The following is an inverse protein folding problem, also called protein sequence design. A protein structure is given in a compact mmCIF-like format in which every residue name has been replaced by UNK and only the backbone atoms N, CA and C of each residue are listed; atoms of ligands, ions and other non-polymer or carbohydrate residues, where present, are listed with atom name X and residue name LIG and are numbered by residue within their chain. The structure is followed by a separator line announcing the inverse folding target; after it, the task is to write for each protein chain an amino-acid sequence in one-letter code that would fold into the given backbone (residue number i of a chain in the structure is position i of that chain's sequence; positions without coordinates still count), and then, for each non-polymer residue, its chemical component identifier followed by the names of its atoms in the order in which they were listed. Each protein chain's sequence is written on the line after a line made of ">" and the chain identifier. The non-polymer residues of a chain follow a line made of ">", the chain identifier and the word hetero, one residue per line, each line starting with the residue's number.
data_IF_895093521083
#
_entry.id   IF_895093521083
#
_cell.length_a   1.000
_cell.length_b   1.000
_cell.length_c   1.000
_cell.angle_alpha   90.00
_cell.angle_beta   90.00
_cell.angle_gamma   90.00
#
_symmetry.space_group_name_H-M   'P 1'
#
loop_
_entity.id
_entity.type
_entity.pdbx_description
1 polymer ?
#
# COMPACT_ATOMS: atom_id res chain seq x y z
N UNK A 1 -27.34 2.46 -18.00
CA UNK A 1 -26.15 3.44 -17.07
C UNK A 1 -25.22 2.15 -16.50
N UNK A 2 -23.93 2.57 -16.38
CA UNK A 2 -23.07 1.22 -15.95
C UNK A 2 -22.37 2.35 -14.88
N UNK A 3 -22.57 3.83 -14.58
CA UNK A 3 -21.91 4.11 -13.32
C UNK A 3 -20.74 5.10 -13.98
N UNK A 4 -20.43 5.05 -15.04
CA UNK A 4 -18.96 5.51 -15.63
C UNK A 4 -19.56 6.81 -16.04
N UNK A 5 -20.53 7.20 -16.22
CA UNK A 5 -21.22 8.74 -17.28
C UNK A 5 -20.40 9.58 -16.24
N UNK A 6 -20.09 9.74 -14.83
CA UNK A 6 -19.61 10.87 -14.62
C UNK A 6 -18.09 10.51 -14.51
N UNK A 7 -17.90 11.69 -15.15
CA UNK A 7 -16.18 12.11 -15.29
C UNK A 7 -15.93 12.94 -13.82
N UNK A 8 -14.68 12.32 -13.80
CA UNK A 8 -14.03 13.15 -12.26
C UNK A 8 -15.38 13.09 -11.42
N UNK A 9 -15.61 12.33 -10.25
CA UNK A 9 -16.08 12.24 -9.01
C UNK A 9 -15.85 13.63 -8.10
N UNK A 10 -14.78 13.38 -8.12
CA UNK A 10 -14.17 14.32 -7.15
C UNK A 10 -14.47 15.48 -7.43
N UNK A 11 -14.23 16.22 -8.28
CA UNK A 11 -14.33 17.49 -9.02
C UNK A 11 -15.66 17.80 -9.08
N UNK A 12 -16.37 16.79 -8.85
CA UNK A 12 -18.41 17.24 -9.10
C UNK A 12 -18.58 17.38 -7.71
N UNK A 13 -18.01 16.59 -6.77
CA UNK A 13 -18.33 17.12 -5.19
C UNK A 13 -17.77 18.04 -4.90
N UNK A 14 -16.60 18.64 -5.32
CA UNK A 14 -16.50 19.78 -5.09
C UNK A 14 -17.21 21.36 -5.09
N UNK A 15 -17.21 21.03 -6.63
CA UNK A 15 -18.31 21.92 -7.01
C UNK A 15 -19.91 22.13 -7.12
N UNK A 16 -20.23 20.71 -6.14
CA UNK A 16 -21.84 20.48 -5.92
C UNK A 16 -22.07 21.28 -4.15
N UNK A 17 -20.73 21.40 -3.84
CA UNK A 17 -21.37 22.52 -2.29
C UNK A 17 -22.02 23.48 -2.31
N UNK A 18 -22.37 23.98 -3.52
CA UNK A 18 -23.42 24.90 -3.86
C UNK A 18 -24.51 24.65 -4.40
N UNK A 19 -25.37 23.03 -4.25
CA UNK A 19 -26.25 22.44 -4.87
C UNK A 19 -26.71 22.63 -6.18
N UNK A 20 -25.80 23.26 -6.85
CA UNK A 20 -26.42 23.55 -8.29
C UNK A 20 -25.51 23.07 -9.58
N UNK A 21 -24.86 21.87 -9.29
CA UNK A 21 -23.97 20.80 -9.70
C UNK A 21 -25.62 20.01 -10.92
N UNK A 22 -25.81 20.63 -11.63
CA UNK A 22 -26.53 20.12 -12.39
C UNK A 22 -26.55 18.35 -12.86
N UNK A 23 -25.03 18.18 -13.31
CA UNK A 23 -24.59 16.95 -13.43
C UNK A 23 -24.94 15.90 -13.12
N UNK A 24 -24.27 16.16 -12.04
CA UNK A 24 -24.38 15.29 -10.58
C UNK A 24 -25.84 15.13 -10.30
N UNK A 25 -26.64 16.16 -9.85
CA UNK A 25 -27.84 15.53 -9.79
C UNK A 25 -28.94 15.31 -10.79
N UNK A 26 -28.78 15.77 -11.83
CA UNK A 26 -29.20 14.88 -12.99
C UNK A 26 -28.93 12.70 -13.09
N UNK A 27 -27.63 12.80 -12.77
CA UNK A 27 -26.68 11.30 -12.72
C UNK A 27 -27.64 10.66 -11.43
N UNK A 28 -27.72 10.84 -10.04
CA UNK A 28 -28.00 10.53 -9.18
C UNK A 28 -29.68 10.34 -9.16
N UNK A 29 -30.52 11.10 -10.22
CA UNK A 29 -31.51 10.79 -10.36
C UNK A 29 -31.93 9.75 -11.45
N UNK A 30 -30.86 9.40 -12.02
CA UNK A 30 -30.76 8.73 -13.56
C UNK A 30 -30.22 6.82 -12.80
N UNK A 31 -29.55 7.31 -12.09
CA UNK A 31 -28.98 6.24 -11.34
C UNK A 31 -29.12 5.53 -10.10
N UNK A 32 -29.73 4.41 -9.98
CA UNK A 32 -30.26 4.33 -8.45
C UNK A 32 -29.64 3.75 -7.67
N UNK A 33 -28.41 3.01 -8.42
CA UNK A 33 -26.84 2.73 -7.85
C UNK A 33 -25.99 4.00 -7.39
N UNK A 34 -26.39 5.01 -6.93
CA UNK A 34 -25.96 6.12 -6.41
C UNK A 34 -26.06 7.17 -5.28
N UNK A 35 -25.34 7.43 -4.79
CA UNK A 35 -26.35 8.02 -3.75
C UNK A 35 -24.97 9.03 -3.21
N UNK A 36 -25.75 10.64 -2.66
CA UNK A 36 -24.28 11.73 -2.18
C UNK A 36 -24.94 11.76 -0.52
N UNK A 37 -23.58 12.18 0.17
CA UNK A 37 -24.04 12.72 1.56
C UNK A 37 -24.67 13.79 1.53
N UNK A 38 -25.79 14.50 2.43
CA UNK A 38 -25.95 15.49 2.89
C UNK A 38 -25.50 16.66 2.72
N UNK A 39 -24.17 16.67 2.81
CA UNK A 39 -23.48 17.76 2.84
C UNK A 39 -22.78 17.83 1.33
N UNK A 40 -22.75 16.28 0.66
CA UNK A 40 -22.41 16.33 -0.71
C UNK A 40 -20.73 16.41 -0.61
N UNK A 41 -20.07 15.94 0.39
CA UNK A 41 -18.49 15.64 0.42
C UNK A 41 -18.35 14.32 -0.03
N UNK A 42 -19.20 13.52 0.18
CA UNK A 42 -19.01 11.56 -0.09
C UNK A 42 -20.07 11.52 -1.06
N UNK A 43 -19.40 10.50 -2.00
CA UNK A 43 -20.51 10.21 -3.32
C UNK A 43 -20.10 9.11 -3.57
N UNK A 44 -20.98 7.95 -3.17
CA UNK A 44 -21.27 6.34 -3.58
C UNK A 44 -21.55 6.14 -5.05
N UNK A 45 -21.26 5.13 -5.88
CA UNK A 45 -21.08 4.34 -6.79
C UNK A 45 -21.18 2.89 -7.15
N UNK A 46 -22.84 2.02 -7.16
CA UNK A 46 -22.60 0.88 -7.20
C UNK A 46 -22.47 0.88 -9.10
N UNK A 47 -21.20 0.01 -9.47
CA UNK A 47 -20.44 0.12 -10.59
C UNK A 47 -19.64 -0.87 -11.42
N UNK A 48 -20.26 -1.59 -12.24
CA UNK A 48 -19.52 -2.42 -13.22
C UNK A 48 -18.30 -1.88 -13.41
N UNK A 49 -17.46 -3.23 -13.51
CA UNK A 49 -15.70 -2.97 -14.12
C UNK A 49 -15.41 -4.24 -14.84
N UNK A 50 -13.85 -4.20 -15.70
CA UNK A 50 -13.64 -4.76 -16.48
C UNK A 50 -12.73 -5.76 -15.17
N UNK A 51 -12.67 -6.89 -15.35
CA UNK A 51 -12.05 -7.90 -14.30
C UNK A 51 -10.63 -7.45 -14.19
N UNK A 52 -9.81 -7.33 -15.36
CA UNK A 52 -8.73 -6.98 -15.92
C UNK A 52 -7.95 -5.72 -15.60
N UNK A 53 -9.00 -4.60 -15.67
CA UNK A 53 -8.37 -3.21 -15.67
C UNK A 53 -8.70 -2.63 -14.28
N UNK A 54 -8.39 -2.96 -13.22
CA UNK A 54 -8.11 -2.23 -11.70
C UNK A 54 -9.23 -1.32 -11.56
N UNK A 55 -10.51 -2.22 -11.13
CA UNK A 55 -12.06 -1.63 -11.07
C UNK A 55 -12.15 -0.32 -12.63
N UNK A 56 -11.38 -0.15 -13.30
CA UNK A 56 -12.15 0.92 -14.37
C UNK A 56 -13.13 0.23 -15.73
N UNK A 57 -14.01 0.95 -16.33
CA UNK A 57 -14.84 0.34 -16.79
C UNK A 57 -14.18 -0.43 -18.39
N UNK A 58 -14.85 -1.22 -19.02
CA UNK A 58 -14.07 -1.78 -20.51
C UNK A 58 -14.02 -0.31 -21.41
N UNK A 59 -12.74 -0.68 -22.18
CA UNK A 59 -12.66 0.31 -23.59
C UNK A 59 -12.23 -0.45 -24.61
N UNK A 60 -12.34 0.21 -25.92
CA UNK A 60 -11.85 -0.12 -27.13
C UNK A 60 -10.92 -1.33 -27.67
N UNK A 61 -9.94 -1.53 -26.70
CA UNK A 61 -8.94 -2.43 -26.63
C UNK A 61 -8.86 -3.41 -24.96
N UNK A 62 -9.97 -3.51 -24.54
CA UNK A 62 -10.26 -4.54 -23.19
C UNK A 62 -11.68 -4.20 -23.14
N UNK A 63 -12.80 -5.25 -24.59
CA UNK A 63 -14.24 -5.65 -23.92
C UNK A 63 -14.00 -6.88 -23.85
N UNK A 64 -15.10 -7.21 -22.63
CA UNK A 64 -15.23 -8.61 -22.17
C UNK A 64 -16.67 -8.55 -22.20
N UNK A 65 -17.40 -9.63 -22.14
CA UNK A 65 -18.55 -10.22 -21.65
C UNK A 65 -19.23 -10.28 -20.46
N UNK A 66 -17.78 -10.70 -19.22
CA UNK A 66 -17.64 -10.82 -18.03
C UNK A 66 -17.32 -8.88 -17.54
N UNK A 67 -18.20 -9.04 -16.25
CA UNK A 67 -17.95 -8.12 -15.67
C UNK A 67 -17.82 -7.99 -14.00
N UNK A 68 -17.37 -7.41 -13.30
CA UNK A 68 -17.62 -7.30 -11.97
C UNK A 68 -18.23 -6.21 -11.22
N UNK A 69 -18.51 -6.28 -9.92
CA UNK A 69 -19.09 -5.21 -9.51
C UNK A 69 -18.14 -4.28 -8.43
N UNK A 70 -18.49 -3.07 -7.98
CA UNK A 70 -17.61 -2.79 -7.10
C UNK A 70 -18.21 -1.31 -6.53
N UNK A 71 -18.11 -1.05 -5.27
CA UNK A 71 -18.67 -0.16 -4.62
C UNK A 71 -17.65 1.27 -4.74
N UNK A 72 -17.70 1.95 -5.49
CA UNK A 72 -16.65 3.11 -5.51
C UNK A 72 -17.43 4.29 -4.18
N UNK A 73 -16.00 4.86 -3.60
CA UNK A 73 -16.60 5.35 -2.48
C UNK A 73 -15.66 6.83 -2.70
N UNK A 74 -16.03 8.03 -3.11
CA UNK A 74 -15.46 8.94 -3.48
C UNK A 74 -15.39 10.43 -2.45
N UNK A 75 -14.38 10.98 -2.08
CA UNK A 75 -13.93 12.29 -1.48
C UNK A 75 -14.35 13.41 -2.39
N UNK A 76 -14.14 14.42 -2.13
CA UNK A 76 -13.05 15.67 -2.95
C UNK A 76 -11.60 15.13 -2.92
N UNK A 77 -11.11 14.56 -2.08
CA UNK A 77 -9.75 14.62 -1.96
C UNK A 77 -8.59 12.87 -2.03
N UNK A 78 -10.19 11.87 -2.21
CA UNK A 78 -9.57 10.60 -2.09
C UNK A 78 -10.66 10.15 -2.74
N UNK A 79 -10.32 8.43 -3.71
CA UNK A 79 -11.08 7.70 -3.67
C UNK A 79 -10.89 6.42 -2.90
N UNK A 80 -11.97 5.28 -3.16
CA UNK A 80 -11.29 4.23 -2.78
C UNK A 80 -12.83 3.20 -3.12
N UNK A 81 -12.71 2.02 -3.42
CA UNK A 81 -13.80 1.41 -3.88
C UNK A 81 -13.83 -0.25 -2.99
N UNK A 82 -15.15 -0.90 -3.31
CA UNK A 82 -14.86 -1.93 -2.85
C UNK A 82 -15.28 -3.00 -3.53
N UNK A 83 -14.83 -4.29 -3.28
CA UNK A 83 -15.10 -5.51 -5.07
C UNK A 83 -16.19 -5.75 -4.00
N UNK A 84 -17.43 -5.93 -4.78
CA UNK A 84 -19.08 -6.52 -4.70
C UNK A 84 -19.02 -8.01 -5.07
N UNK A 85 -19.79 -8.66 -4.38
CA UNK A 85 -20.48 -10.32 -5.31
C UNK A 85 -21.38 -9.81 -6.27
N UNK A 86 -21.32 -10.77 -7.23
CA UNK A 86 -22.23 -10.73 -8.07
C UNK A 86 -24.27 -10.55 -7.98
N UNK A 87 -24.64 -9.43 -8.02
CA UNK A 87 -26.04 -9.07 -7.57
C UNK A 87 -26.56 -8.37 -8.93
N UNK A 88 -28.31 -8.79 -8.28
CA UNK A 88 -28.58 -7.66 -9.54
C UNK A 88 -29.51 -6.61 -8.23
N UNK A 89 -28.11 -5.56 -8.50
CA UNK A 89 -28.37 -4.03 -7.62
C UNK A 89 -29.67 -3.65 -7.54
N UNK A 90 -30.30 -2.59 -6.97
CA UNK A 90 -31.67 -2.19 -7.17
C UNK A 90 -31.14 -0.43 -6.82
N UNK A 91 -30.73 -0.38 -5.70
CA UNK A 91 -30.20 0.79 -5.36
C UNK A 91 -29.19 1.26 -4.15
N UNK A 92 -28.73 2.10 -3.82
CA UNK A 92 -27.53 2.34 -2.28
C UNK A 92 -28.20 3.99 -2.01
N UNK A 93 -28.32 3.71 -0.67
CA UNK A 93 -28.31 5.01 0.12
C UNK A 93 -27.67 5.28 1.31
N UNK A 94 -27.50 6.34 1.89
CA UNK A 94 -26.54 6.73 2.44
C UNK A 94 -27.77 7.68 3.59
N UNK A 95 -27.46 7.65 5.25
CA UNK A 95 -27.85 8.11 5.70
C UNK A 95 -27.26 8.18 7.62
N UNK A 96 -27.01 9.18 7.88
CA UNK A 96 -26.34 9.66 9.05
C UNK A 96 -27.34 8.51 10.02
N UNK A 97 -25.98 8.15 11.13
CA UNK A 97 -26.56 7.63 12.13
C UNK A 97 -25.93 7.82 13.39
N UNK A 98 -26.54 8.37 14.43
CA UNK A 98 -25.87 8.71 15.26
C UNK A 98 -25.38 7.56 16.76
N UNK A 99 -26.00 6.54 16.29
CA UNK A 99 -25.59 5.72 17.14
C UNK A 99 -23.91 4.93 17.04
N UNK A 100 -23.47 5.35 15.58
CA UNK A 100 -21.82 5.22 14.86
C UNK A 100 -21.21 6.09 14.87
N UNK A 101 -21.75 7.04 14.91
CA UNK A 101 -21.44 8.86 15.13
C UNK A 101 -20.57 8.93 13.15
N UNK A 102 -21.25 8.34 12.27
CA UNK A 102 -20.77 8.37 11.15
C UNK A 102 -21.95 7.64 10.04
N UNK A 103 -22.23 7.80 8.65
CA UNK A 103 -23.16 7.28 7.63
C UNK A 103 -23.25 5.72 7.98
N UNK A 104 -24.71 5.17 7.80
CA UNK A 104 -25.17 3.77 7.13
C UNK A 104 -25.26 3.90 5.89
N UNK A 105 -24.84 2.88 5.09
CA UNK A 105 -24.96 2.50 3.84
C UNK A 105 -25.97 1.40 3.92
N UNK A 106 -27.25 1.49 3.01
CA UNK A 106 -27.94 0.76 2.76
C UNK A 106 -27.47 0.30 1.28
N UNK A 107 -27.48 -1.21 1.22
CA UNK A 107 -27.35 -1.66 -0.50
C UNK A 107 -28.29 -2.70 -0.75
N UNK A 108 -28.94 -2.46 -1.52
CA UNK A 108 -29.79 -3.36 -1.95
C UNK A 108 -29.93 -3.96 -3.27
N UNK A 109 -30.22 -5.18 -3.33
CA UNK A 109 -29.70 -6.32 -4.72
C UNK A 109 -31.38 -6.90 -4.31
N UNK A 110 -31.75 -7.59 -5.91
CA UNK A 110 -32.66 -8.58 -5.82
C UNK A 110 -32.52 -9.64 -5.07
N UNK A 111 -33.52 -9.54 -3.78
CA UNK A 111 -33.46 -11.06 -2.75
C UNK A 111 -33.18 -10.74 -1.26
N UNK A 112 -32.21 -9.18 -1.20
CA UNK A 112 -31.46 -9.26 0.07
C UNK A 112 -31.18 -7.87 0.02
N UNK A 113 -31.05 -7.08 1.52
CA UNK A 113 -30.93 -5.90 1.55
C UNK A 113 -29.88 -5.80 3.18
N UNK A 114 -28.66 -5.13 2.76
CA UNK A 114 -27.84 -4.79 3.72
C UNK A 114 -27.75 -3.87 4.34
N UNK A 115 -27.26 -3.23 5.58
CA UNK A 115 -26.73 -2.23 6.28
C UNK A 115 -25.86 -1.88 6.58
N UNK A 116 -24.80 -1.27 5.97
CA UNK A 116 -22.92 -1.40 6.69
C UNK A 116 -23.07 0.20 6.92
N UNK A 117 -21.24 0.03 7.05
CA UNK A 117 -20.98 1.63 6.99
C UNK A 117 -19.29 1.37 6.66
N UNK A 118 -18.83 2.80 6.04
CA UNK A 118 -17.32 2.24 5.53
C UNK A 118 -16.61 1.75 6.43
N UNK A 119 -16.25 1.95 7.38
CA UNK A 119 -15.41 1.08 8.20
C UNK A 119 -15.47 -0.49 8.40
N UNK A 120 -16.63 -0.52 8.34
CA UNK A 120 -17.28 -2.37 7.98
C UNK A 120 -16.88 -2.98 6.93
N UNK A 121 -17.10 -2.33 5.49
CA UNK A 121 -16.67 -2.41 4.45
C UNK A 121 -15.21 -2.16 3.82
N UNK A 122 -14.11 -1.61 4.51
CA UNK A 122 -12.98 -1.63 4.38
C UNK A 122 -12.34 -2.48 5.51
N UNK A 123 -12.79 -3.36 6.52
CA UNK A 123 -12.49 -4.28 7.20
C UNK A 123 -12.37 -5.48 6.15
N UNK A 124 -13.76 -6.03 5.87
CA UNK A 124 -14.16 -7.04 5.10
C UNK A 124 -14.06 -7.21 3.86
N UNK A 125 -13.95 -5.92 2.82
CA UNK A 125 -14.47 -6.04 1.58
C UNK A 125 -13.35 -4.46 0.39
N UNK A 126 -12.27 -4.84 1.05
CA UNK A 126 -11.71 -4.03 0.98
C UNK A 126 -10.86 -4.83 -0.48
N UNK A 127 -9.85 -3.54 -1.60
CA UNK A 127 -9.17 -4.04 -2.65
C UNK A 127 -8.26 -4.99 -2.70
N UNK A 128 -8.08 -4.83 -1.61
CA UNK A 128 -6.09 -5.35 -1.71
C UNK A 128 -6.18 -6.62 -1.65
N UNK A 129 -6.94 -7.34 -1.43
CA UNK A 129 -7.17 -8.65 -1.09
C UNK A 129 -8.00 -9.57 -2.05
N UNK A 130 -7.54 -10.26 -2.87
CA UNK A 130 -8.42 -11.26 -3.75
C UNK A 130 -9.09 -12.11 -3.81
N UNK A 131 -10.16 -12.34 -4.21
CA UNK A 131 -11.31 -13.03 -3.23
C UNK A 131 -12.32 -13.82 -4.54
N UNK A 132 -12.61 -15.02 -4.09
CA UNK A 132 -13.55 -15.87 -4.94
C UNK A 132 -15.37 -15.15 -4.56
N UNK A 133 -15.97 -15.03 -6.00
CA UNK A 133 -17.46 -15.35 -5.63
C UNK A 133 -18.18 -15.25 -4.67
N UNK A 134 -17.66 -16.70 -4.54
CA UNK A 134 -18.59 -17.27 -2.99
C UNK A 134 -18.26 -16.52 -1.80
N UNK A 135 -16.60 -16.43 -1.40
CA UNK A 135 -16.46 -15.45 -0.58
C UNK A 135 -16.66 -14.05 -0.14
N UNK A 136 -16.83 -13.57 -1.55
CA UNK A 136 -16.90 -11.79 -1.75
C UNK A 136 -18.96 -11.78 -1.19
N UNK A 137 -19.73 -13.02 -1.67
CA UNK A 137 -21.03 -13.45 -1.36
C UNK A 137 -21.47 -14.22 0.36
N UNK A 138 -20.19 -14.98 1.29
CA UNK A 138 -20.35 -14.83 2.67
C UNK A 138 -20.46 -13.81 3.36
N UNK A 139 -19.53 -12.97 2.39
CA UNK A 139 -19.17 -11.51 3.53
C UNK A 139 -20.39 -10.52 3.13
N UNK A 140 -20.35 -10.31 2.29
CA UNK A 140 -21.50 -9.46 1.74
C UNK A 140 -22.63 -9.72 2.54
N UNK A 141 -23.28 -10.88 3.19
CA UNK A 141 -24.15 -11.12 3.50
C UNK A 141 -24.21 -11.24 5.41
N UNK A 142 -23.19 -11.08 5.46
CA UNK A 142 -22.48 -10.93 6.83
C UNK A 142 -22.61 -9.65 7.45
N UNK A 143 -22.43 -8.34 6.42
CA UNK A 143 -22.88 -6.96 7.10
C UNK A 143 -23.63 -6.71 8.01
N UNK A 144 -23.54 -5.82 8.51
CA UNK A 144 -25.05 -5.56 9.92
C UNK A 144 -24.25 -4.67 10.55
N UNK A 145 -24.02 -3.64 9.93
CA UNK A 145 -23.43 -2.11 10.05
C UNK A 145 -22.39 -1.89 11.67
N UNK A 146 -21.74 -3.06 11.53
CA UNK A 146 -20.87 -3.20 12.74
C UNK A 146 -19.48 -2.06 12.80
N UNK A 147 -19.54 -1.43 13.94
CA UNK A 147 -18.63 -0.72 14.13
C UNK A 147 -17.15 -1.24 14.29
N UNK A 148 -16.24 -1.49 13.29
CA UNK A 148 -14.93 -2.26 13.45
C UNK A 148 -14.76 -1.81 15.18
N UNK A 149 -14.25 -2.38 16.27
CA UNK A 149 -13.53 -2.02 17.28
C UNK A 149 -12.47 -1.90 16.66
N UNK A 150 -11.72 -0.71 16.73
CA UNK A 150 -10.69 -0.19 16.25
C UNK A 150 -9.72 -0.73 17.56
N UNK A 151 -9.62 -1.93 17.80
CA UNK A 151 -8.50 -2.14 18.78
C UNK A 151 -6.85 -1.17 18.19
N UNK A 152 -6.80 -0.13 19.49
CA UNK A 152 -6.13 0.78 19.59
C UNK A 152 -4.46 -0.27 19.88
N UNK A 153 -3.86 0.34 19.37
CA UNK A 153 -2.68 -0.06 19.27
C UNK A 153 -2.05 -0.47 21.13
N UNK A 154 -1.62 -1.61 21.66
CA UNK A 154 -0.76 -1.63 22.63
C UNK A 154 -0.20 -1.01 23.28
N UNK A 155 -0.18 0.16 23.71
CA UNK A 155 0.89 1.33 24.35
C UNK A 155 2.55 0.48 24.91
N UNK A 156 3.53 0.92 23.92
CA UNK A 156 4.62 0.68 23.73
C UNK A 156 4.77 1.01 25.23
N UNK A 157 5.44 0.12 26.02
CA UNK A 157 6.09 0.34 27.79
C UNK A 157 7.27 0.14 27.83
N UNK A 158 8.22 -0.23 27.10
CA UNK A 158 9.53 -0.70 26.56
C UNK A 158 9.96 0.72 26.47
N UNK A 159 11.64 0.72 26.91
CA UNK A 159 12.47 1.89 26.55
C UNK A 159 13.83 1.12 25.84
N UNK A 160 13.98 0.03 25.69
CA UNK A 160 14.46 -0.80 25.38
C UNK A 160 14.13 -1.89 24.84
N UNK A 161 14.76 -2.37 23.61
CA UNK A 161 14.32 -3.72 23.28
C UNK A 161 16.04 -4.33 23.12
N UNK A 162 15.89 -5.93 23.15
CA UNK A 162 17.32 -6.99 22.65
C UNK A 162 16.99 -7.67 21.88
N UNK A 163 18.17 -7.80 20.31
CA UNK A 163 18.26 -8.20 19.49
C UNK A 163 20.04 -9.31 20.13
N UNK A 164 19.82 -10.26 19.41
CA UNK A 164 20.50 -11.28 19.49
C UNK A 164 22.41 -11.03 18.76
N UNK A 165 21.31 -10.51 17.43
CA UNK A 165 22.57 -9.72 15.92
C UNK A 165 23.35 -8.58 16.42
N UNK A 166 22.33 -7.65 16.19
CA UNK A 166 22.58 -5.93 16.66
C UNK A 166 22.45 -5.54 18.01
N UNK A 167 22.41 -5.97 18.73
CA UNK A 167 22.42 -6.21 20.17
C UNK A 167 20.88 -4.90 20.93
N UNK A 168 21.47 -4.10 21.81
CA UNK A 168 20.44 -3.42 22.12
C UNK A 168 19.58 -2.43 21.51
N UNK A 169 18.30 -2.15 21.21
CA UNK A 169 18.15 -0.40 20.54
C UNK A 169 17.10 -0.11 21.35
N UNK A 170 16.90 0.93 21.30
CA UNK A 170 16.28 2.10 21.86
C UNK A 170 15.42 2.65 20.98
N UNK A 171 14.19 3.15 21.75
CA UNK A 171 13.54 4.00 20.92
C UNK A 171 13.34 5.67 21.36
N UNK A 172 13.88 6.93 20.24
CA UNK A 172 14.58 8.01 21.09
C UNK A 172 13.30 8.66 20.19
N UNK A 173 12.35 8.96 18.84
CA UNK A 173 11.54 10.00 18.16
C UNK A 173 9.88 9.21 18.42
N UNK A 174 10.36 8.46 17.74
CA UNK A 174 8.69 7.09 17.67
C UNK A 174 8.59 6.07 18.37
N UNK A 175 7.58 5.74 19.37
CA UNK A 175 7.18 4.97 20.54
C UNK A 175 7.79 3.48 19.48
N UNK A 176 7.66 2.96 18.22
CA UNK A 176 7.55 1.97 17.60
C UNK A 176 9.02 2.03 16.62
N UNK A 177 9.59 2.80 16.50
CA UNK A 177 11.44 2.87 16.24
C UNK A 177 11.90 2.17 16.85
N UNK A 178 12.93 1.80 16.75
CA UNK A 178 14.20 0.87 17.21
C UNK A 178 15.24 1.12 16.61
N UNK A 179 16.20 2.26 17.27
CA UNK A 179 17.47 1.81 16.59
C UNK A 179 18.43 1.16 17.58
N UNK A 180 19.19 -0.08 17.03
CA UNK A 180 20.51 -0.13 17.56
C UNK A 180 21.48 0.96 17.90
N UNK A 181 22.11 0.90 19.22
CA UNK A 181 23.05 1.72 19.97
C UNK A 181 24.31 1.76 19.44
N UNK A 182 25.01 0.63 19.12
CA UNK A 182 26.24 0.56 18.23
C UNK A 182 25.86 0.62 16.73
N UNK A 183 26.41 0.80 16.33
CA UNK A 183 26.92 0.62 14.82
C UNK A 183 26.85 -0.88 13.91
N UNK A 184 25.94 -1.34 13.24
CA UNK A 184 26.71 -3.36 12.84
C UNK A 184 27.78 -3.06 11.76
N UNK A 185 28.91 -3.95 12.02
CA UNK A 185 29.96 -3.80 10.67
C UNK A 185 28.65 -4.75 9.92
N UNK A 186 28.81 -4.13 8.52
CA UNK A 186 28.24 -4.70 7.16
C UNK A 186 28.77 -5.65 6.22
N UNK A 187 29.17 -6.60 6.08
CA UNK A 187 30.24 -7.58 5.58
C UNK A 187 29.78 -7.35 3.87
N UNK A 188 28.57 -7.06 3.47
CA UNK A 188 28.12 -6.70 2.18
C UNK A 188 28.78 -5.97 1.66
N UNK A 189 29.00 -4.77 2.25
CA UNK A 189 30.03 -2.86 2.26
C UNK A 189 30.94 -3.10 2.74
N UNK A 190 32.38 -4.22 2.81
CA UNK A 190 33.32 -4.47 3.60
C UNK A 190 33.50 -3.98 4.71
N UNK A 191 32.39 -4.58 5.85
CA UNK A 191 32.81 -3.82 6.77
C UNK A 191 32.44 -2.49 7.58
N UNK A 192 31.85 -1.69 6.05
CA UNK A 192 31.38 -0.33 6.76
C UNK A 192 30.48 0.05 7.84
N UNK A 193 30.60 0.09 8.35
CA UNK A 193 29.38 0.56 9.70
C UNK A 193 28.18 1.32 9.65
N UNK A 194 27.00 0.85 9.71
CA UNK A 194 25.91 1.38 9.62
C UNK A 194 24.65 1.00 10.83
N UNK A 195 23.82 2.40 10.66
CA UNK A 195 22.75 1.97 11.79
C UNK A 195 21.68 0.80 11.29
N UNK A 196 21.22 0.37 12.50
CA UNK A 196 19.94 -0.60 12.29
C UNK A 196 19.32 -0.17 12.62
N UNK A 197 17.69 -0.05 12.09
CA UNK A 197 16.51 0.14 13.39
C UNK A 197 15.73 -0.61 12.54
N UNK A 198 14.45 -1.23 13.65
CA UNK A 198 13.30 -2.00 13.63
C UNK A 198 12.22 -0.46 13.88
N UNK A 199 11.57 -0.94 12.33
CA UNK A 199 10.46 0.16 12.20
C UNK A 199 8.87 -0.47 12.68
N UNK A 200 7.97 0.41 12.88
CA UNK A 200 6.82 -0.82 12.90
C UNK A 200 6.24 -1.38 14.27
N UNK A 201 7.26 -1.68 14.69
CA UNK A 201 7.31 -2.57 15.76
C UNK A 201 7.17 -2.49 17.41
N UNK A 202 5.72 -3.22 17.34
CA UNK A 202 5.49 -2.71 18.67
C UNK A 202 5.46 -4.36 19.35
N UNK A 203 6.19 -4.59 20.57
CA UNK A 203 7.08 -5.53 21.21
C UNK A 203 5.48 -6.40 22.26
N UNK A 204 4.69 -5.35 22.53
CA UNK A 204 3.34 -5.74 23.30
C UNK A 204 2.77 -6.58 22.39
N UNK A 205 2.68 -6.71 20.93
CA UNK A 205 1.51 -6.93 20.08
C UNK A 205 2.34 -8.08 19.30
N UNK A 206 3.96 -8.16 18.93
CA UNK A 206 4.09 -9.06 18.31
C UNK A 206 5.57 -9.39 18.64
N UNK A 207 5.17 -10.52 19.22
CA UNK A 207 6.32 -11.40 20.09
C UNK A 207 7.27 -12.24 19.44
N UNK A 208 6.86 -12.49 17.95
CA UNK A 208 7.85 -13.25 17.17
C UNK A 208 8.69 -12.77 16.29
N UNK A 209 8.59 -11.16 16.03
CA UNK A 209 9.73 -10.03 15.20
C UNK A 209 10.49 -10.08 15.39
N UNK A 210 11.09 -9.89 16.81
CA UNK A 210 12.52 -10.01 17.36
C UNK A 210 13.15 -11.49 16.86
N UNK A 211 12.84 -12.26 16.88
CA UNK A 211 13.28 -13.97 16.12
C UNK A 211 13.30 -13.82 14.98
N UNK A 212 12.61 -13.70 14.11
CA UNK A 212 12.37 -13.60 12.54
C UNK A 212 13.71 -12.46 12.34
N UNK A 213 13.54 -10.98 13.00
CA UNK A 213 14.42 -10.22 12.24
C UNK A 213 16.11 -10.80 12.46
N UNK A 214 16.20 -11.01 13.73
CA UNK A 214 17.36 -11.88 13.87
C UNK A 214 17.71 -12.80 13.14
N UNK A 215 16.80 -13.73 12.73
CA UNK A 215 17.34 -14.61 11.32
C UNK A 215 17.42 -14.10 10.14
N UNK A 216 16.96 -13.54 10.16
CA UNK A 216 16.61 -12.48 8.97
C UNK A 216 18.38 -11.94 8.92
N UNK A 217 18.60 -10.93 9.34
CA UNK A 217 19.88 -10.27 9.85
C UNK A 217 21.29 -11.17 10.04
N UNK A 218 20.93 -12.75 10.45
CA UNK A 218 22.01 -13.38 10.36
C UNK A 218 22.46 -13.98 8.65
N UNK A 219 21.22 -14.16 8.24
CA UNK A 219 21.71 -14.20 6.85
C UNK A 219 21.89 -13.53 5.92
N UNK A 220 21.46 -12.07 6.23
CA UNK A 220 22.04 -11.22 5.01
C UNK A 220 23.46 -10.78 5.56
N UNK A 221 23.76 -11.01 6.74
CA UNK A 221 25.53 -10.43 7.73
C UNK A 221 26.32 -11.67 7.47
N UNK A 222 25.69 -12.77 6.67
CA UNK A 222 26.86 -13.83 6.47
C UNK A 222 27.07 -13.75 4.82
N UNK A 223 26.03 -12.50 4.00
CA UNK A 223 26.45 -12.14 2.76
C UNK A 223 27.84 -11.02 2.40
N UNK A 224 28.63 -11.79 2.06
CA UNK A 224 30.08 -10.49 1.81
C UNK A 224 29.61 -9.68 0.49
N UNK A 225 30.96 -8.77 0.37
CA UNK A 225 30.90 -8.19 -1.25
C UNK A 225 30.92 -9.04 -2.17
N UNK A 226 31.31 -10.57 -1.85
CA UNK A 226 31.28 -11.05 -3.28
C UNK A 226 29.47 -11.30 -3.87
N UNK A 227 28.79 -11.40 -3.09
CA UNK A 227 27.11 -11.36 -3.02
C UNK A 227 26.71 -9.78 -3.31
N UNK A 228 27.36 -9.02 -3.40
CA UNK A 228 26.88 -7.41 -3.53
C UNK A 228 27.09 -7.20 -5.15
N UNK A 229 28.50 -8.17 -5.64
CA UNK A 229 28.85 -8.12 -7.08
C UNK A 229 27.73 -8.66 -7.82
N UNK A 230 27.13 -9.82 -7.11
CA UNK A 230 25.92 -10.83 -7.82
C UNK A 230 24.76 -10.17 -8.25
N UNK A 231 24.40 -9.28 -7.26
CA UNK A 231 23.60 -8.10 -7.68
C UNK A 231 23.33 -6.75 -8.04
N UNK A 232 24.59 -6.65 -8.14
CA UNK A 232 24.90 -5.67 -9.12
C UNK A 232 23.91 -5.50 -10.56
N UNK A 233 23.53 -5.98 -11.27
CA UNK A 233 23.52 -6.30 -12.08
C UNK A 233 21.55 -5.87 -12.18
N UNK A 234 20.85 -6.24 -10.97
CA UNK A 234 19.53 -5.34 -10.64
C UNK A 234 19.45 -4.27 -10.21
N UNK A 235 20.45 -3.55 -9.37
CA UNK A 235 21.18 -2.08 -9.08
C UNK A 235 21.06 -1.38 -10.64
N UNK A 236 21.80 -1.89 -11.43
CA UNK A 236 22.33 -1.33 -12.69
C UNK A 236 21.15 -1.19 -13.32
N UNK A 237 20.51 -2.03 -13.88
CA UNK A 237 19.31 -2.00 -14.31
C UNK A 237 18.46 -0.99 -13.70
N UNK A 238 17.66 -1.07 -12.53
CA UNK A 238 17.02 -0.03 -11.95
C UNK A 238 17.89 1.49 -12.16
N UNK A 239 19.17 1.61 -12.26
CA UNK A 239 20.10 3.01 -12.84
C UNK A 239 19.71 3.02 -14.28
N UNK A 240 19.57 2.60 -15.35
CA UNK A 240 19.31 2.40 -16.84
C UNK A 240 18.38 2.68 -17.04
N UNK A 241 17.17 1.93 -16.26
CA UNK A 241 15.65 2.14 -16.44
C UNK A 241 15.23 3.71 -16.35
N UNK A 242 15.97 4.06 -15.18
CA UNK A 242 15.36 5.53 -14.58
C UNK A 242 16.18 6.66 -15.91
N UNK A 243 17.94 6.50 -15.99
CA UNK A 243 18.37 7.29 -17.00
C UNK A 243 17.37 7.26 -18.60
N UNK A 244 17.16 5.98 -18.68
CA UNK A 244 16.36 5.89 -20.17
C UNK A 244 14.94 6.40 -20.34
N UNK A 245 14.21 6.66 -18.94
CA UNK A 245 12.95 7.41 -18.97
C UNK A 245 13.01 8.99 -19.12
N UNK A 246 14.57 9.61 -18.63
CA UNK A 246 14.46 10.63 -18.07
C UNK A 246 15.28 11.53 -19.99
N UNK A 247 16.23 10.70 -20.49
CA UNK A 247 16.97 10.49 -21.23
C UNK A 247 18.52 10.78 -21.25
N UNK A 248 19.19 11.13 -22.52
CA UNK A 248 20.50 11.70 -21.84
C UNK A 248 20.91 13.59 -21.42
N UNK A 249 21.47 13.27 -20.36
CA UNK A 249 21.66 14.01 -19.87
C UNK A 249 23.46 14.51 -19.31
N UNK A 250 24.44 16.04 -19.35
CA UNK A 250 25.71 15.71 -19.54
C UNK A 250 26.43 15.19 -17.70
N UNK A 251 25.23 15.96 -16.64
CA UNK A 251 25.69 15.54 -15.34
C UNK A 251 26.18 14.10 -15.46
N UNK A 252 24.95 13.03 -16.10
CA UNK A 252 24.76 11.82 -16.34
C UNK A 252 26.05 10.96 -16.70
N UNK A 253 26.46 11.77 -17.76
CA UNK A 253 27.62 10.78 -18.88
C UNK A 253 28.61 9.79 -17.80
N UNK A 254 28.95 10.49 -16.91
CA UNK A 254 29.54 8.81 -15.89
C UNK A 254 28.83 7.68 -15.91
N UNK A 255 27.57 8.05 -15.21
CA UNK A 255 26.42 6.55 -15.61
C UNK A 255 26.45 6.26 -16.67
N UNK A 256 25.72 6.74 -17.87
CA UNK A 256 26.18 6.04 -19.28
C UNK A 256 27.22 5.41 -19.58
N UNK A 257 28.26 5.73 -19.39
CA UNK A 257 29.67 5.46 -19.56
C UNK A 257 30.07 3.99 -18.92
N UNK A 258 29.34 3.50 -18.29
CA UNK A 258 29.44 2.07 -17.12
C UNK A 258 29.97 1.14 -18.41
N UNK A 259 30.90 0.16 -17.86
CA UNK A 259 31.43 -1.13 -18.44
C UNK A 259 30.69 -1.99 -17.98
N UNK A 260 30.45 -1.84 -17.31
CA UNK A 260 30.25 -3.59 -16.54
C UNK A 260 29.42 -3.27 -15.18
N UNK A 261 28.15 -4.27 -14.84
CA UNK A 261 26.70 -3.62 -13.75
C UNK A 261 27.52 -3.25 -12.38
N UNK A 262 29.15 -3.71 -12.09
CA UNK A 262 29.22 -3.63 -11.08
C UNK A 262 29.85 -2.39 -10.49
N UNK A 263 30.31 -1.62 -11.67
CA UNK A 263 30.75 -0.05 -11.62
C UNK A 263 29.32 0.96 -10.90
N UNK A 264 28.14 0.24 -11.15
CA UNK A 264 26.99 1.04 -10.94
C UNK A 264 27.45 1.15 -9.06
N UNK A 265 28.06 0.72 -8.42
CA UNK A 265 28.35 0.96 -6.82
C UNK A 265 29.03 1.83 -6.51
N UNK A 266 29.59 2.77 -7.47
CA UNK A 266 30.02 3.91 -7.28
C UNK A 266 29.29 5.48 -7.26
N UNK A 267 27.81 5.13 -7.69
CA UNK A 267 27.24 6.21 -7.25
C UNK A 267 25.87 5.95 -6.82
N UNK A 268 26.39 4.71 -5.67
CA UNK A 268 25.10 4.93 -4.63
C UNK A 268 26.16 4.36 -3.41
N UNK A 269 24.83 4.96 -2.44
CA UNK A 269 25.61 5.28 -1.05
C UNK A 269 25.03 5.12 0.20
N UNK A 270 24.88 3.66 0.94
CA UNK A 270 23.85 3.20 1.57
C UNK A 270 23.61 3.82 2.95
N UNK A 271 22.45 4.24 3.36
CA UNK A 271 22.73 4.85 4.94
C UNK A 271 21.92 4.19 6.00
N UNK A 272 21.52 3.49 5.70
CA UNK A 272 21.04 2.30 7.33
C UNK A 272 20.51 0.87 6.73
N UNK A 273 20.31 0.13 7.42
CA UNK A 273 19.23 -0.58 7.24
C UNK A 273 17.99 -0.72 8.73
N UNK A 274 16.70 -0.86 7.71
CA UNK A 274 15.73 -1.11 8.57
C UNK A 274 14.92 -2.38 8.45
N UNK A 275 14.73 -2.88 9.64
CA UNK A 275 13.75 -4.06 9.67
C UNK A 275 12.20 -3.91 9.74
N UNK A 276 11.39 -4.42 8.67
CA UNK A 276 10.00 -4.33 9.50
C UNK A 276 9.24 -5.54 8.85
N UNK A 277 8.24 -5.69 9.53
CA UNK A 277 6.59 -6.42 8.80
C UNK A 277 6.22 -5.77 7.88
N UNK A 278 5.99 -6.77 6.64
CA UNK A 278 4.84 -6.04 5.56
C UNK A 278 3.80 -6.17 6.18
N UNK A 279 3.22 -4.73 5.94
CA UNK A 279 1.92 -4.51 6.82
C UNK A 279 0.50 -4.58 5.75
N UNK A 280 0.96 -5.30 4.60
CA UNK A 280 -0.56 -5.59 3.65
C UNK A 280 -0.53 -7.06 3.43
N UNK A 281 0.72 -7.77 2.51
CA UNK A 281 0.33 -9.22 2.01
C UNK A 281 0.80 -10.12 3.05
N UNK A 282 2.50 -10.99 2.70
CA UNK A 282 2.80 -12.17 3.27
C UNK A 282 2.57 -12.06 5.28
N UNK A 283 2.68 -10.72 5.44
CA UNK A 283 3.05 -10.11 7.00
C UNK A 283 4.61 -10.51 7.05
N UNK A 284 5.19 -11.00 6.65
CA UNK A 284 6.97 -11.23 6.60
C UNK A 284 7.70 -10.20 6.81
N UNK A 285 8.61 -10.37 7.58
CA UNK A 285 9.71 -9.25 8.13
C UNK A 285 10.92 -9.74 7.34
N UNK A 286 11.13 -8.26 6.54
CA UNK A 286 11.66 -7.91 5.43
C UNK A 286 13.15 -6.85 6.02
N UNK A 287 13.90 -7.00 5.16
CA UNK A 287 15.54 -5.84 5.29
C UNK A 287 15.42 -5.21 4.06
N UNK A 288 15.02 -3.83 4.26
CA UNK A 288 15.24 -2.50 3.32
C UNK A 288 16.67 -1.81 3.63
N UNK A 289 17.44 -1.98 2.79
CA UNK A 289 18.67 -1.39 2.96
C UNK A 289 18.28 -0.01 1.78
N UNK A 290 18.50 0.90 2.63
CA UNK A 290 18.14 2.56 2.14
C UNK A 290 19.71 3.21 1.64
N UNK A 291 19.25 3.57 0.23
CA UNK A 291 20.53 3.93 -0.21
C UNK A 291 20.27 5.68 -0.87
N UNK A 292 21.45 6.48 -0.98
CA UNK A 292 21.06 7.62 -1.73
C UNK A 292 21.71 7.07 -2.92
N UNK A 293 21.46 7.78 -4.40
CA UNK A 293 21.79 7.05 -5.66
C UNK A 293 22.24 8.42 -6.29
N UNK A 294 23.14 8.48 -7.13
CA UNK A 294 23.04 9.78 -8.15
C UNK A 294 21.75 10.45 -9.12
N UNK A 295 21.87 9.16 -10.18
CA UNK A 295 20.10 9.23 -10.77
C UNK A 295 19.06 9.28 -10.16
N UNK A 296 18.67 9.37 -8.77
CA UNK A 296 17.37 9.58 -8.33
C UNK A 296 17.75 9.51 -6.86
N UNK A 297 18.12 11.75 -7.17
CA UNK A 297 18.28 12.19 -5.91
C UNK A 297 17.34 12.58 -5.09
N UNK A 298 16.30 12.85 -5.22
CA UNK A 298 14.48 12.91 -4.55
C UNK A 298 14.19 11.83 -3.91
N UNK A 299 14.38 10.41 -4.32
CA UNK A 299 13.74 9.33 -3.52
C UNK A 299 14.45 8.07 -3.23
N UNK A 300 16.42 8.38 -3.58
CA UNK A 300 16.76 7.58 -3.47
C UNK A 300 16.50 6.02 -3.65
N UNK A 301 17.82 5.06 -3.24
CA UNK A 301 17.50 3.62 -3.48
C UNK A 301 17.32 2.55 -2.64
N UNK A 302 16.68 1.29 -2.59
CA UNK A 302 16.08 1.05 -1.56
C UNK A 302 16.18 -0.64 -2.24
N UNK A 303 16.45 -1.70 -1.64
CA UNK A 303 17.06 -3.23 -1.83
C UNK A 303 16.35 -3.89 -0.49
N UNK A 304 15.25 -4.42 -1.07
CA UNK A 304 14.56 -5.50 0.11
C UNK A 304 15.02 -6.66 -0.02
N UNK A 305 15.52 -7.36 1.37
CA UNK A 305 15.95 -8.81 1.50
C UNK A 305 14.86 -9.57 2.30
N UNK A 306 14.36 -10.61 1.45
CA UNK A 306 13.87 -11.68 2.67
C UNK A 306 14.50 -12.28 3.94
N UNK A 307 13.62 -13.10 4.71
CA UNK A 307 14.16 -13.65 5.75
C UNK A 307 15.06 -15.11 5.33
N UNK A 308 15.56 -15.34 4.14
CA UNK A 308 16.30 -16.00 3.29
C UNK A 308 17.72 -15.33 3.17
N UNK A 309 17.94 -13.79 3.21
CA UNK A 309 18.99 -12.75 3.16
C UNK A 309 18.83 -13.04 1.34
N UNK A 310 17.77 -13.35 0.83
CA UNK A 310 17.60 -13.10 -0.68
C UNK A 310 17.55 -11.86 -0.96
N UNK A 311 17.40 -11.16 -1.59
CA UNK A 311 17.26 -9.73 -2.88
C UNK A 311 15.57 -10.30 -3.25
N UNK A 312 14.83 -9.61 -3.03
CA UNK A 312 13.47 -9.57 -3.79
C UNK A 312 12.98 -8.53 -4.09
N UNK A 313 13.74 -7.51 -3.74
CA UNK A 313 13.13 -6.27 -4.85
C UNK A 313 14.54 -4.91 -4.93
N UNK A 314 14.80 -3.95 -6.04
CA UNK A 314 15.25 -3.30 -6.45
C UNK A 314 14.05 -2.27 -6.62
N UNK A 315 14.33 -1.19 -5.66
CA UNK A 315 13.42 0.03 -6.26
C UNK A 315 13.48 0.98 -5.38
N UNK A 316 13.14 2.74 -5.99
CA UNK A 316 13.37 3.84 -5.50
C UNK A 316 12.55 3.71 -4.00
N UNK A 317 12.80 4.53 -2.80
CA UNK A 317 12.29 4.72 -1.61
C UNK A 317 10.79 4.96 -1.62
N UNK A 318 9.70 4.15 -2.21
CA UNK A 318 8.36 4.48 -2.66
C UNK A 318 7.23 4.52 -0.95
N UNK A 319 7.59 3.69 -0.13
CA UNK A 319 7.05 3.40 1.06
C UNK A 319 6.76 1.89 1.22
N UNK A 320 6.69 1.41 -0.04
CA UNK A 320 6.25 -0.48 0.17
C UNK A 320 7.61 -1.00 0.50
N UNK A 321 7.44 -2.08 1.18
CA UNK A 321 8.33 -3.12 1.06
C UNK A 321 8.41 -4.02 -0.15
N UNK A 322 7.37 -4.77 -0.85
CA UNK A 322 7.40 -6.08 -1.78
C UNK A 322 6.80 -5.33 -3.02
N UNK A 323 5.63 -4.24 -2.77
CA UNK A 323 5.15 -4.00 -4.31
C UNK A 323 3.80 -3.62 -4.39
#
# INVERSE_FOLDING_TARGET
>A
MTGWELEKPGELLQTSRNRLNKTLNGFLKRYPLATVSADHNILLIIRKYHPSLNCSPDNETYQTDDFRYCMAYYTINAYTYFELPTYDYQYVSMQYDAAIGDFTIRISAKGITRITNIKELSQQLNNFIERDEATKRTIFESLANKVPIVTKPSPITQTEIQSAVVGRLTNTEYDDWWTAIDEVDIPFFNNEKMPVSFTDFNPNEDHSFIEEADELLRNFLAQDNSHRLTVSAYVYQNCMDFLDAIGYDDADDAMWKMKQPEEVWQFVKCTGLYVSREPYEDKGVYLQLLCDCDWEQEHGLQLVYNKQGKLVRVSAQDGYIIG
#
